data_IF_710980865405
#
_entry.id   IF_710980865405
#
_cell.length_a   1.000
_cell.length_b   1.000
_cell.length_c   1.000
_cell.angle_alpha   90.00
_cell.angle_beta   90.00
_cell.angle_gamma   90.00
#
_symmetry.space_group_name_H-M   'P 1'
#
loop_
_entity.id
_entity.type
_entity.pdbx_description
1 polymer ?
#
# COMPACT_ATOMS: atom_id res chain seq x y z
N UNK A 1 1.42 12.47 -49.81
CA UNK A 1 2.15 12.54 -48.56
C UNK A 1 1.21 13.19 -47.83
N UNK A 2 0.46 12.00 -46.99
CA UNK A 2 -0.38 12.48 -45.41
C UNK A 2 -0.06 12.05 -44.63
N UNK A 3 0.96 11.99 -43.29
CA UNK A 3 1.10 11.15 -42.26
C UNK A 3 0.23 11.05 -41.34
N UNK A 4 0.14 10.41 -39.86
CA UNK A 4 -0.38 10.32 -39.22
C UNK A 4 -1.94 10.11 -38.85
N UNK A 5 -2.56 9.09 -38.01
CA UNK A 5 -1.86 8.97 -36.76
C UNK A 5 -2.42 7.30 -36.98
N UNK A 6 -1.52 6.38 -36.54
CA UNK A 6 -2.01 5.26 -35.31
C UNK A 6 -2.37 5.36 -34.53
N UNK A 7 -3.97 4.99 -34.34
CA UNK A 7 -4.55 4.83 -33.02
C UNK A 7 -3.88 3.55 -32.73
N UNK A 8 -2.73 3.85 -32.03
CA UNK A 8 -2.02 2.95 -30.31
C UNK A 8 -3.31 3.20 -29.13
N UNK A 9 -4.47 2.13 -29.80
CA UNK A 9 -4.86 1.57 -28.79
C UNK A 9 -4.93 0.36 -28.42
N UNK A 10 -3.65 0.01 -28.17
CA UNK A 10 -3.35 -1.12 -27.59
C UNK A 10 -3.52 -1.45 -26.40
N UNK A 11 -4.83 -0.94 -25.59
CA UNK A 11 -5.27 -2.32 -24.00
C UNK A 11 -4.70 -3.61 -25.31
N UNK A 12 -3.38 -3.79 -24.78
CA UNK A 12 -3.34 -5.18 -25.36
C UNK A 12 -2.63 -5.59 -23.74
N UNK A 13 -3.54 -6.71 -23.28
CA UNK A 13 -3.05 -7.33 -22.36
C UNK A 13 -3.15 -6.97 -21.03
N UNK A 14 -4.11 -6.89 -20.48
CA UNK A 14 -4.22 -7.23 -18.94
C UNK A 14 -4.19 -8.23 -18.30
N UNK A 15 -3.50 -8.58 -17.87
CA UNK A 15 -3.77 -9.74 -16.91
C UNK A 15 -4.28 -9.82 -15.50
N UNK A 16 -6.11 -9.58 -15.77
CA UNK A 16 -7.16 -9.12 -14.64
C UNK A 16 -6.11 -10.75 -13.52
N UNK A 17 -5.87 -9.68 -12.29
CA UNK A 17 -5.81 -10.53 -11.13
C UNK A 17 -7.09 -10.40 -10.06
N UNK A 18 -6.92 -11.58 -9.30
CA UNK A 18 -8.19 -11.78 -8.49
C UNK A 18 -7.03 -12.23 -7.28
N UNK A 19 -7.14 -10.47 -6.58
CA UNK A 19 -6.36 -10.23 -4.82
C UNK A 19 -7.27 -10.77 -3.75
N UNK A 20 -7.14 -11.29 -2.99
CA UNK A 20 -7.73 -11.04 -1.35
C UNK A 20 -7.07 -9.92 -0.63
N UNK A 21 -8.46 -9.38 -0.15
CA UNK A 21 -8.16 -8.08 0.85
C UNK A 21 -6.57 -8.53 2.09
N UNK A 22 -6.38 -9.47 2.41
CA UNK A 22 -5.11 -9.74 2.94
C UNK A 22 -3.91 -10.74 2.33
N UNK A 23 -2.74 -10.22 2.87
CA UNK A 23 -1.73 -10.94 2.92
C UNK A 23 -1.03 -11.96 3.23
N UNK A 24 -0.06 -12.61 3.39
CA UNK A 24 0.25 -13.70 3.91
C UNK A 24 1.30 -13.88 4.83
N UNK A 25 1.62 -13.97 6.19
CA UNK A 25 3.14 -14.05 6.69
C UNK A 25 3.61 -15.88 6.12
N UNK A 26 4.40 -15.28 5.36
CA UNK A 26 5.95 -16.27 4.86
C UNK A 26 6.75 -15.79 3.89
N UNK A 27 7.75 -17.06 4.12
CA UNK A 27 8.82 -16.45 3.18
C UNK A 27 8.64 -17.26 1.50
N UNK A 28 7.86 -17.54 1.02
CA UNK A 28 7.70 -17.45 -0.23
C UNK A 28 8.31 -16.64 -1.50
N UNK A 29 9.22 -17.24 -1.98
CA UNK A 29 9.95 -16.32 -3.04
C UNK A 29 10.24 -16.19 -4.33
N UNK A 30 10.03 -15.80 -4.96
CA UNK A 30 9.95 -15.72 -6.35
C UNK A 30 10.54 -14.57 -7.34
N UNK A 31 10.62 -14.43 -8.01
CA UNK A 31 11.52 -13.07 -9.20
C UNK A 31 10.91 -11.66 -8.53
N UNK A 32 10.21 -11.80 -8.13
CA UNK A 32 8.96 -10.32 -7.64
C UNK A 32 9.67 -10.03 -6.49
N UNK A 33 10.46 -10.60 -5.63
CA UNK A 33 11.01 -10.82 -3.76
C UNK A 33 11.71 -9.57 -4.04
N UNK A 34 11.36 -8.63 -3.05
CA UNK A 34 12.05 -7.39 -2.20
C UNK A 34 12.24 -7.21 -1.19
N UNK A 35 13.70 -6.64 -0.64
CA UNK A 35 13.58 -6.17 0.66
C UNK A 35 13.23 -4.76 1.14
N UNK A 36 12.45 -4.15 2.34
CA UNK A 36 12.79 -3.14 2.12
C UNK A 36 13.06 -3.03 4.18
N UNK A 37 12.41 -1.78 4.87
CA UNK A 37 12.71 -1.18 5.88
C UNK A 37 11.17 -0.54 6.71
N UNK A 38 11.07 -1.29 7.90
CA UNK A 38 9.96 -0.99 8.60
C UNK A 38 10.32 0.53 9.67
N UNK A 39 9.02 1.17 9.92
CA UNK A 39 9.76 2.40 10.79
C UNK A 39 10.63 2.23 12.26
N UNK A 40 10.82 0.83 12.22
CA UNK A 40 11.46 0.17 13.64
C UNK A 40 13.04 -0.25 12.85
N UNK A 41 13.15 0.33 11.83
CA UNK A 41 14.61 -0.72 10.73
C UNK A 41 14.58 -1.80 10.97
N UNK A 42 13.45 -2.75 11.09
CA UNK A 42 13.17 -4.34 11.39
C UNK A 42 13.29 -4.26 9.46
N UNK A 43 14.14 -5.53 9.34
CA UNK A 43 14.08 -5.68 7.69
C UNK A 43 12.12 -6.41 7.39
N UNK A 44 11.87 -6.14 6.25
CA UNK A 44 10.80 -6.47 5.99
C UNK A 44 11.05 -6.97 4.45
N UNK A 45 10.17 -8.22 4.65
CA UNK A 45 10.45 -8.80 2.38
C UNK A 45 9.08 -9.18 2.20
N UNK A 46 8.86 -8.72 0.66
CA UNK A 46 7.65 -9.10 0.08
C UNK A 46 7.53 -9.34 -1.28
N UNK A 47 7.00 -10.67 -1.47
CA UNK A 47 6.76 -11.12 -3.01
C UNK A 47 5.32 -11.43 -3.06
N UNK A 48 4.83 -11.18 -4.59
CA UNK A 48 4.14 -11.18 -5.00
C UNK A 48 3.66 -12.30 -5.94
N UNK A 49 2.78 -13.56 -5.83
CA UNK A 49 2.50 -14.40 -6.42
C UNK A 49 1.18 -14.17 -7.67
N UNK A 50 1.39 -13.86 -8.20
CA UNK A 50 0.37 -14.07 -9.72
C UNK A 50 -0.28 -14.95 -10.05
N UNK A 51 -1.47 -15.26 -10.18
CA UNK A 51 -2.83 -16.33 -10.56
C UNK A 51 -3.15 -16.10 -11.16
N UNK A 52 -3.62 -16.41 -12.60
CA UNK A 52 -4.93 -16.43 -13.20
C UNK A 52 -6.21 -16.39 -13.21
N UNK A 53 -6.77 -15.45 -12.67
CA UNK A 53 -8.35 -15.94 -12.10
C UNK A 53 -8.88 -17.25 -12.93
N UNK A 54 -9.46 -18.47 -12.21
CA UNK A 54 -10.51 -17.59 -11.01
C UNK A 54 -9.68 -17.70 -9.59
N UNK A 55 -8.23 -17.98 -9.72
CA UNK A 55 -7.22 -18.36 -8.61
C UNK A 55 -6.90 -17.37 -7.95
N UNK A 56 -6.70 -17.03 -6.91
CA UNK A 56 -6.17 -15.60 -5.90
C UNK A 56 -4.86 -15.68 -5.67
N UNK A 57 -4.73 -14.88 -6.68
CA UNK A 57 -2.96 -13.95 -6.56
C UNK A 57 -2.75 -14.01 -5.13
N UNK A 58 -1.84 -13.89 -4.28
CA UNK A 58 -1.10 -13.69 -3.11
C UNK A 58 -0.08 -13.05 -2.78
N UNK A 59 -0.31 -11.85 -1.65
CA UNK A 59 1.12 -11.19 -1.61
C UNK A 59 1.59 -11.77 -0.11
N UNK A 60 2.94 -12.44 -0.27
CA UNK A 60 3.40 -12.99 1.10
C UNK A 60 4.41 -12.05 1.98
N UNK A 61 4.67 -11.09 2.90
CA UNK A 61 5.05 -10.79 3.69
C UNK A 61 5.93 -11.35 4.64
N UNK A 62 7.20 -11.61 4.89
CA UNK A 62 7.86 -12.06 6.35
C UNK A 62 9.21 -10.80 6.59
N UNK A 63 9.23 -10.89 7.68
CA UNK A 63 10.27 -10.53 8.72
C UNK A 63 11.31 -11.42 9.12
N UNK A 64 12.47 -11.86 8.38
CA UNK A 64 13.55 -12.45 8.15
C UNK A 64 14.25 -12.90 9.88
N UNK A 65 14.16 -11.32 10.54
CA UNK A 65 14.77 -11.50 12.02
C UNK A 65 13.78 -11.28 12.97
N UNK A 66 12.70 -11.26 12.30
CA UNK A 66 11.44 -11.29 13.66
C UNK A 66 10.67 -13.11 13.71
N UNK A 67 10.76 -13.57 15.03
CA UNK A 67 9.49 -14.43 14.89
C UNK A 67 8.51 -14.03 13.84
N UNK A 68 7.36 -14.92 13.52
CA UNK A 68 6.04 -14.64 13.15
C UNK A 68 4.99 -14.15 13.62
N UNK A 69 5.14 -14.38 15.37
CA UNK A 69 4.26 -13.38 16.25
C UNK A 69 4.41 -12.11 16.55
N UNK A 70 5.08 -11.66 15.89
CA UNK A 70 5.70 -10.03 15.92
C UNK A 70 5.10 -9.47 15.20
N UNK A 71 3.98 -10.49 14.19
CA UNK A 71 3.15 -9.39 13.45
C UNK A 71 1.64 -9.78 13.99
N UNK A 72 1.04 -8.37 14.58
CA UNK A 72 -0.07 -8.45 15.18
C UNK A 72 -1.32 -9.04 14.63
N UNK A 73 -1.36 -8.58 13.07
CA UNK A 73 -2.32 -9.65 12.55
C UNK A 73 -1.50 -9.60 11.26
N UNK A 74 -2.90 -10.20 10.22
CA UNK A 74 -2.31 -10.67 9.22
C UNK A 74 -1.73 -9.57 8.19
N UNK A 75 -1.05 -9.11 7.01
CA UNK A 75 -0.97 -7.71 5.67
C UNK A 75 -2.22 -7.85 5.04
N UNK A 76 -2.46 -6.17 5.23
CA UNK A 76 -3.57 -6.13 4.30
C UNK A 76 -3.33 -5.03 3.44
N UNK A 77 -4.20 -5.47 2.60
CA UNK A 77 -4.03 -5.15 1.35
C UNK A 77 -5.72 -4.09 1.34
N UNK A 78 -4.71 -2.81 0.82
CA UNK A 78 -5.93 -1.45 0.93
C UNK A 78 -6.13 -1.09 -0.62
N UNK A 79 -4.83 -0.87 -1.26
CA UNK A 79 -5.40 -0.99 -2.79
C UNK A 79 -4.89 -1.58 -4.36
N UNK A 80 -5.06 -1.80 -4.90
CA UNK A 80 -4.21 -2.30 -6.08
C UNK A 80 -4.64 -1.77 -7.84
N UNK A 81 -3.80 -1.37 -8.42
CA UNK A 81 -3.83 -0.36 -9.24
C UNK A 81 -2.32 -0.50 -9.99
N UNK A 82 -2.62 -1.34 -11.25
CA UNK A 82 -1.74 -1.57 -12.64
C UNK A 82 -0.32 -1.44 -12.02
N UNK A 83 -0.24 -2.67 -11.33
CA UNK A 83 0.67 -3.33 -10.69
C UNK A 83 1.31 -2.94 -9.36
N UNK A 84 0.87 -1.85 -8.67
CA UNK A 84 1.11 -1.18 -7.65
C UNK A 84 -0.02 -1.50 -6.86
N UNK A 85 0.55 -1.94 -5.49
CA UNK A 85 -0.28 -2.90 -4.60
C UNK A 85 -0.01 -1.89 -3.00
N UNK A 86 -0.18 -1.05 -2.51
CA UNK A 86 -0.95 -0.84 -1.09
C UNK A 86 -1.22 -1.83 -0.44
N UNK A 87 -0.18 -1.71 0.87
CA UNK A 87 -0.55 -2.67 2.02
C UNK A 87 0.16 -2.19 3.02
N UNK A 88 -0.58 -2.49 4.24
CA UNK A 88 -0.52 -2.50 5.56
C UNK A 88 0.20 -3.34 6.11
N UNK A 89 1.19 -3.25 7.06
CA UNK A 89 1.83 -3.85 8.23
C UNK A 89 1.96 -4.00 9.40
N UNK A 90 1.68 -4.73 9.54
CA UNK A 90 0.94 -4.66 12.19
C UNK A 90 2.51 -5.01 12.90
N UNK A 91 3.43 -4.64 13.13
CA UNK A 91 4.34 -5.39 13.74
C UNK A 91 5.42 -4.88 14.98
N UNK A 92 5.03 -5.66 15.58
CA UNK A 92 5.54 -5.43 17.29
C UNK A 92 4.28 -4.15 17.92
N UNK A 93 3.02 -4.10 17.81
CA UNK A 93 2.18 -2.80 18.09
C UNK A 93 1.96 -3.16 19.62
N UNK A 94 2.19 -2.25 20.62
CA UNK A 94 2.21 -2.44 21.56
C UNK A 94 1.06 -3.18 22.36
N UNK A 95 0.24 -3.31 22.00
CA UNK A 95 -1.11 -3.87 22.86
C UNK A 95 -1.59 -5.04 21.66
N UNK A 96 -1.59 -6.27 21.81
CA UNK A 96 -1.92 -7.71 21.34
C UNK A 96 -3.39 -7.45 21.26
N UNK A 97 -4.16 -7.60 20.03
CA UNK A 97 -5.73 -7.62 19.53
C UNK A 97 -6.09 -6.17 19.54
N UNK A 98 -5.20 -5.24 19.67
CA UNK A 98 -5.28 -3.26 19.88
C UNK A 98 -4.48 -2.94 18.53
N UNK A 99 -4.90 -3.34 17.13
CA UNK A 99 -3.69 -2.58 16.23
C UNK A 99 -3.82 -0.81 15.87
N UNK A 100 -3.72 -0.07 16.70
CA UNK A 100 -3.58 1.61 16.51
C UNK A 100 -2.72 1.75 14.98
N UNK A 101 -3.56 2.60 14.16
CA UNK A 101 -3.66 2.87 12.76
C UNK A 101 -1.87 3.86 13.14
N UNK A 102 -1.46 4.71 13.88
CA UNK A 102 -0.31 5.09 13.66
C UNK A 102 0.84 4.51 14.22
N UNK A 103 0.87 2.59 14.70
CA UNK A 103 1.81 1.60 14.76
C UNK A 103 1.54 1.39 13.38
N UNK A 104 1.11 1.03 12.46
CA UNK A 104 0.91 0.22 11.23
C UNK A 104 2.13 0.93 10.64
N UNK A 105 2.68 -0.06 9.70
CA UNK A 105 3.38 0.72 8.40
C UNK A 105 2.81 0.39 6.87
N UNK A 106 2.83 1.10 6.25
CA UNK A 106 2.27 1.39 4.94
C UNK A 106 3.06 1.32 4.02
N UNK A 107 3.06 0.88 2.76
CA UNK A 107 3.72 -0.22 1.71
C UNK A 107 3.66 0.32 0.13
N UNK A 108 4.10 0.90 -0.30
CA UNK A 108 3.40 0.67 -2.12
C UNK A 108 4.63 -0.38 -2.71
N UNK A 109 3.75 -1.74 -2.74
CA UNK A 109 4.68 -2.48 -3.62
C UNK A 109 4.52 -2.50 -5.03
N UNK A 110 5.92 -2.00 -5.86
CA UNK A 110 5.74 -2.80 -7.75
C UNK A 110 6.15 -3.77 -7.98
N UNK A 111 5.06 -4.58 -8.86
CA UNK A 111 5.25 -5.64 -9.20
C UNK A 111 6.34 -6.07 -10.12
N UNK A 112 6.14 -5.19 -11.33
CA UNK A 112 7.09 -4.82 -12.19
C UNK A 112 8.38 -4.94 -12.09
N UNK A 113 8.58 -3.72 -11.35
CA UNK A 113 9.98 -3.75 -10.78
C UNK A 113 10.94 -4.13 -9.92
N UNK A 114 10.12 -5.32 -8.86
CA UNK A 114 9.69 -5.32 -7.46
C UNK A 114 10.85 -4.56 -6.32
N UNK A 115 10.33 -3.66 -6.38
CA UNK A 115 10.50 -2.55 -5.59
C UNK A 115 9.14 -2.16 -4.35
N UNK A 116 9.72 -2.00 -3.37
CA UNK A 116 8.82 -1.91 -1.71
C UNK A 116 9.04 -0.38 -1.52
N UNK A 117 8.55 0.52 -1.48
CA UNK A 117 8.47 1.84 -0.40
C UNK A 117 7.71 1.91 0.71
N UNK A 118 8.56 2.34 1.57
CA UNK A 118 8.11 2.69 3.18
C UNK A 118 7.02 3.99 2.85
N UNK A 119 5.72 4.32 3.30
CA UNK A 119 5.14 5.54 2.85
C UNK A 119 4.86 5.78 4.48
N UNK A 120 5.72 6.73 5.03
CA UNK A 120 5.65 7.21 6.33
C UNK A 120 4.31 7.57 6.34
N UNK A 121 3.20 7.43 7.54
CA UNK A 121 2.31 7.91 8.05
C UNK A 121 1.96 9.56 8.28
N UNK A 122 1.41 10.42 7.57
CA UNK A 122 0.91 12.23 8.28
C UNK A 122 0.77 12.26 9.55
N UNK A 123 2.28 12.63 9.95
CA UNK A 123 2.12 12.99 11.51
C UNK A 123 1.25 14.22 11.81
N UNK A 124 0.26 14.36 12.63
CA UNK A 124 0.27 13.45 13.31
C UNK A 124 -0.67 12.38 13.17
N UNK A 125 -1.00 12.41 12.12
CA UNK A 125 -2.74 11.14 11.44
C UNK A 125 -2.44 9.88 11.29
N UNK A 126 -3.33 9.25 11.71
CA UNK A 126 -3.57 7.90 11.03
C UNK A 126 -4.89 7.41 10.33
N UNK A 127 -5.08 7.47 9.08
CA UNK A 127 -5.88 6.74 8.03
C UNK A 127 -6.39 5.53 8.61
N UNK A 128 -7.63 5.43 8.16
CA UNK A 128 -8.17 4.51 8.11
C UNK A 128 -8.13 3.49 6.55
N UNK A 129 -8.06 2.21 7.26
CA UNK A 129 -7.91 1.08 5.86
C UNK A 129 -8.84 1.69 4.69
N UNK A 130 -10.46 1.92 4.82
CA UNK A 130 -11.35 2.12 3.98
C UNK A 130 -11.08 3.58 3.36
N UNK A 131 -10.48 4.46 3.69
CA UNK A 131 -10.35 5.80 3.61
C UNK A 131 -9.18 6.36 2.81
N UNK A 132 -8.36 4.96 2.15
CA UNK A 132 -7.17 5.61 1.93
C UNK A 132 -7.52 4.61 0.06
N UNK A 133 -6.90 5.52 -0.79
CA UNK A 133 -7.13 4.74 -2.42
C UNK A 133 -5.17 5.35 -3.28
N UNK A 134 -4.96 4.52 -4.28
CA UNK A 134 -3.64 4.95 -4.76
C UNK A 134 -3.92 5.29 -6.14
N UNK A 135 -3.59 6.40 -6.76
CA UNK A 135 -3.58 6.60 -7.92
C UNK A 135 -2.06 6.67 -8.75
N UNK A 136 -2.06 5.59 -9.47
CA UNK A 136 -0.75 6.05 -10.68
C UNK A 136 -0.93 6.95 -11.50
N UNK A 137 0.58 7.56 -11.81
CA UNK A 137 0.39 8.38 -13.30
C UNK A 137 1.57 8.43 -13.14
N UNK A 138 1.89 9.00 -14.79
CA UNK A 138 2.69 9.07 -15.84
C UNK A 138 4.54 8.56 -15.14
N UNK A 139 5.39 8.15 -15.93
CA UNK A 139 6.75 7.97 -15.81
C UNK A 139 6.82 7.03 -14.11
N UNK A 140 5.75 6.21 -14.02
CA UNK A 140 6.21 5.19 -13.01
C UNK A 140 5.59 6.06 -11.15
N UNK A 141 5.00 7.22 -11.75
CA UNK A 141 4.95 8.27 -10.52
C UNK A 141 3.71 7.30 -9.91
N UNK A 142 3.03 7.92 -8.37
CA UNK A 142 2.04 7.48 -7.63
C UNK A 142 1.79 8.73 -6.75
N UNK A 143 0.11 8.84 -6.30
CA UNK A 143 -0.43 9.06 -5.30
C UNK A 143 -1.08 8.61 -4.16
N UNK A 144 -0.75 8.84 -2.99
CA UNK A 144 -1.53 7.97 -2.00
C UNK A 144 -2.68 8.91 -1.53
N UNK A 145 -3.84 8.43 -1.77
CA UNK A 145 -5.11 9.80 -1.15
C UNK A 145 -5.67 8.94 0.72
N UNK A 146 -5.43 9.82 0.90
CA UNK A 146 -5.85 9.50 2.64
C UNK A 146 -7.17 11.02 3.12
N UNK A 147 -8.30 10.01 3.41
CA UNK A 147 -9.56 11.46 3.72
C UNK A 147 -9.21 10.55 5.31
N UNK A 148 -8.95 12.23 6.01
CA UNK A 148 -8.84 12.25 7.52
C UNK A 148 -10.29 13.07 8.05
N UNK A 149 -10.32 12.09 9.37
CA UNK A 149 -11.31 12.94 10.19
C UNK A 149 -10.67 14.32 10.39
N UNK A 150 -11.04 15.39 10.33
CA UNK A 150 -10.57 16.34 11.25
C UNK A 150 -11.27 16.70 12.53
N UNK A 151 -10.42 16.38 13.26
CA UNK A 151 -10.55 16.34 14.98
C UNK A 151 -10.08 17.27 15.70
N UNK A 152 -11.10 18.82 15.20
CA UNK A 152 -11.38 19.75 15.93
C UNK A 152 -11.71 19.41 17.13
N UNK A 153 -10.91 20.36 18.16
CA UNK A 153 -11.50 20.40 19.62
C UNK A 153 -12.71 20.91 20.08
N UNK A 154 -13.26 21.61 18.91
CA UNK A 154 -14.45 22.15 19.19
C UNK A 154 -15.33 21.69 19.23
N UNK A 155 -16.32 21.82 20.21
CA UNK A 155 -17.55 20.88 20.54
C UNK A 155 -18.96 21.20 19.34
N UNK A 156 -18.39 22.03 18.34
CA UNK A 156 -19.53 22.68 17.09
C UNK A 156 -18.79 22.64 15.82
N UNK A 157 -18.15 20.89 15.50
CA UNK A 157 -17.76 21.10 14.53
C UNK A 157 -18.44 19.49 13.93
N UNK A 158 -19.35 19.98 12.64
CA UNK A 158 -19.28 18.83 11.77
C UNK A 158 -18.64 17.09 12.04
N UNK A 159 -19.28 16.40 12.25
CA UNK A 159 -18.44 15.10 12.33
C UNK A 159 -18.06 14.34 11.39
N UNK A 160 -18.77 15.19 9.71
CA UNK A 160 -18.69 15.03 8.84
C UNK A 160 -17.51 15.49 8.05
N UNK A 161 -16.34 16.20 8.81
CA UNK A 161 -15.51 17.16 7.81
C UNK A 161 -13.78 16.37 7.95
N UNK A 162 -13.90 16.28 6.76
CA UNK A 162 -12.56 15.40 6.74
C UNK A 162 -11.64 16.17 5.78
N UNK A 163 -10.40 16.17 5.89
CA UNK A 163 -8.97 16.45 5.59
C UNK A 163 -8.25 15.85 4.66
N UNK A 164 -8.25 16.07 2.92
CA UNK A 164 -7.34 15.42 1.92
C UNK A 164 -6.40 15.36 2.45
N UNK A 165 -5.69 13.89 2.50
CA UNK A 165 -3.94 14.08 2.30
C UNK A 165 -3.61 13.32 1.35
N UNK A 166 -2.08 13.97 0.79
CA UNK A 166 -1.96 13.53 -0.51
C UNK A 166 -0.54 13.20 -0.49
N UNK A 167 -0.21 12.25 -0.71
CA UNK A 167 1.71 11.25 -0.28
C UNK A 167 1.76 11.79 -1.99
N UNK A 168 3.00 12.34 -2.92
CA UNK A 168 3.38 12.07 -3.49
C UNK A 168 4.58 11.57 -3.68
N UNK A 169 4.80 10.90 -4.51
CA UNK A 169 6.56 9.51 -4.92
C UNK A 169 7.37 10.46 -4.91
N UNK A 170 6.56 11.62 -5.85
CA UNK A 170 8.09 12.04 -6.90
C UNK A 170 8.97 13.23 -5.68
N UNK A 171 8.21 13.35 -4.28
CA UNK A 171 9.01 14.52 -3.46
C UNK A 171 9.09 13.51 -2.32
N UNK A 172 8.21 12.33 -2.39
CA UNK A 172 8.11 11.88 -1.01
C UNK A 172 7.57 12.25 0.26
N UNK A 173 6.44 13.26 0.10
CA UNK A 173 5.81 14.17 1.14
C UNK A 173 4.35 14.03 0.72
N UNK A 174 3.64 14.27 1.99
CA UNK A 174 3.01 14.66 2.48
C UNK A 174 2.35 15.66 1.84
N UNK A 175 0.79 16.65 1.50
CA UNK A 175 0.33 17.87 1.43
C UNK A 175 -1.31 17.02 1.88
N UNK A 176 -1.60 18.84 2.37
CA UNK A 176 -3.02 18.49 2.57
C UNK A 176 -3.75 19.50 1.24
N UNK A 177 -5.13 19.44 1.92
CA UNK A 177 -6.22 19.93 1.09
C UNK A 177 -7.58 20.04 2.01
#
# INVERSE_FOLDING_TARGET
>A
MATAAAAAAAFCGLEEVLVDGYGCIGDERNHTTVGGWTRNMDVIVASFWSERPPLLSRLYVYAPDLDPSAFSELPRILCVVEGLILFRVAIRCRQPGCVLMEECDYFVYRVDSASLELIRNPSPVAFRDEDVGLLPWGNGGYTVAALVPTLNSAPTTDPNVFMLHLFHSATRRWTNR
#
